data_IF_861596203253
#
_entry.id   IF_861596203253
#
_cell.length_a   1.000
_cell.length_b   1.000
_cell.length_c   1.000
_cell.angle_alpha   90.00
_cell.angle_beta   90.00
_cell.angle_gamma   90.00
#
_symmetry.space_group_name_H-M   'P 1'
#
loop_
_entity.id
_entity.type
_entity.pdbx_description
1 polymer ?
#
# COMPACT_ATOMS: atom_id res chain seq x y z
N UNK A 1 -10.86 -12.67 -13.76
CA UNK A 1 -9.54 -12.13 -13.39
C UNK A 1 -8.30 -12.86 -14.30
N UNK A 2 -7.34 -11.22 -14.77
CA UNK A 2 -6.69 -10.96 -15.37
C UNK A 2 -5.29 -11.33 -14.16
N UNK A 3 -3.77 -11.62 -14.11
CA UNK A 3 -2.69 -11.43 -13.44
C UNK A 3 -1.54 -10.67 -13.85
N UNK A 4 -1.07 -9.85 -13.14
CA UNK A 4 0.02 -9.07 -13.78
C UNK A 4 1.24 -9.97 -14.06
N UNK A 5 1.94 -9.76 -15.16
CA UNK A 5 2.94 -10.38 -15.78
C UNK A 5 4.39 -9.18 -15.33
N UNK A 6 5.60 -10.06 -15.75
CA UNK A 6 6.53 -9.08 -15.56
C UNK A 6 6.79 -8.66 -17.44
N UNK A 7 6.87 -7.29 -16.68
CA UNK A 7 7.34 -6.86 -18.60
C UNK A 7 6.44 -6.73 -19.34
N UNK A 8 5.17 -6.88 -19.26
CA UNK A 8 3.94 -7.04 -19.90
C UNK A 8 2.62 -6.29 -18.96
N UNK A 9 1.65 -6.58 -19.14
CA UNK A 9 0.15 -6.00 -18.75
C UNK A 9 0.02 -5.80 -17.13
N UNK A 10 0.23 -5.38 -16.47
CA UNK A 10 -0.14 -4.93 -15.24
C UNK A 10 -1.79 -4.74 -14.47
N UNK A 11 -2.37 -5.11 -13.76
CA UNK A 11 -3.77 -5.27 -13.52
C UNK A 11 -3.63 -4.63 -11.91
N UNK A 12 -4.52 -4.06 -11.74
CA UNK A 12 -4.83 -3.46 -10.35
C UNK A 12 -6.23 -3.95 -9.86
N UNK A 13 -6.63 -3.31 -8.37
CA UNK A 13 -7.79 -3.58 -7.59
C UNK A 13 -7.80 -2.11 -7.16
N UNK A 14 -9.20 -2.03 -6.64
CA UNK A 14 -9.95 -1.06 -5.92
C UNK A 14 -9.77 -1.37 -4.45
N UNK A 15 -9.13 -0.64 -3.58
CA UNK A 15 -10.03 -0.96 -2.62
C UNK A 15 -10.29 0.46 -1.71
N UNK A 16 -11.34 0.75 -0.83
CA UNK A 16 -12.23 1.26 -0.37
C UNK A 16 -12.09 1.18 1.29
N UNK A 17 -11.36 1.93 2.25
CA UNK A 17 -11.93 1.45 3.42
C UNK A 17 -12.46 3.16 3.88
N UNK A 18 -13.38 2.76 4.77
CA UNK A 18 -13.91 4.57 5.32
C UNK A 18 -14.88 3.80 6.78
N UNK A 19 -15.09 4.88 7.10
CA UNK A 19 -15.83 5.08 8.29
C UNK A 19 -17.66 5.74 8.32
N UNK A 20 -18.16 4.90 8.39
CA UNK A 20 -20.01 4.73 8.22
C UNK A 20 -20.04 6.65 9.15
N UNK A 21 -20.16 8.04 8.73
CA UNK A 21 -20.38 8.88 9.54
C UNK A 21 -21.57 8.76 10.38
N UNK A 22 -22.36 7.67 10.36
CA UNK A 22 -23.83 7.43 11.16
C UNK A 22 -23.65 6.58 12.66
N UNK A 23 -23.02 5.68 11.93
CA UNK A 23 -22.68 4.24 12.81
C UNK A 23 -21.61 4.47 13.59
N UNK A 24 -20.68 4.88 13.02
CA UNK A 24 -19.09 5.01 13.48
C UNK A 24 -18.36 3.64 13.06
N UNK A 25 -19.23 2.81 12.28
CA UNK A 25 -18.36 0.88 11.88
C UNK A 25 -17.44 1.62 11.16
N UNK A 26 -16.78 0.88 10.63
CA UNK A 26 -15.38 0.89 9.56
C UNK A 26 -16.01 -0.48 8.68
N UNK A 27 -15.82 -0.52 6.98
CA UNK A 27 -15.84 -0.92 6.17
C UNK A 27 -15.06 -1.05 5.42
N UNK A 28 -14.94 -1.96 4.46
CA UNK A 28 -13.86 -2.36 3.66
C UNK A 28 -14.74 -2.57 2.43
N UNK A 29 -14.35 -2.08 1.24
CA UNK A 29 -14.43 -2.74 -0.24
C UNK A 29 -13.63 -3.22 -1.32
N UNK A 30 -13.77 -3.64 -1.90
CA UNK A 30 -13.36 -4.23 -2.84
C UNK A 30 -13.72 -4.22 -4.28
N UNK A 31 -13.04 -3.87 -5.34
CA UNK A 31 -13.40 -2.89 -7.03
C UNK A 31 -14.52 -2.11 -6.23
N UNK A 32 -15.18 -2.09 -7.31
CA UNK A 32 -16.35 -1.07 -7.32
C UNK A 32 -17.08 -0.96 -5.96
N UNK A 33 -18.41 -2.07 -6.18
CA UNK A 33 -18.86 -2.07 -4.75
C UNK A 33 -18.71 -3.41 -3.93
N UNK A 34 -18.03 -4.39 -4.22
CA UNK A 34 -17.54 -5.53 -2.83
C UNK A 34 -17.60 -5.48 -1.83
N UNK A 35 -18.74 -5.01 -0.65
CA UNK A 35 -18.39 -5.04 0.82
C UNK A 35 -18.09 -6.21 1.17
N UNK A 36 -16.51 -6.39 1.57
CA UNK A 36 -15.63 -7.76 2.32
C UNK A 36 -15.17 -7.70 3.65
N UNK A 37 -14.95 -6.42 4.17
CA UNK A 37 -14.91 -5.96 5.44
C UNK A 37 -15.68 -5.30 6.35
N UNK A 38 -15.75 -5.44 7.33
CA UNK A 38 -16.72 -5.04 8.55
C UNK A 38 -16.30 -5.26 9.94
N UNK A 39 -15.83 -3.85 10.70
CA UNK A 39 -15.49 -3.49 12.04
C UNK A 39 -16.34 -3.17 12.62
N UNK A 40 -17.15 -3.53 13.67
CA UNK A 40 -17.86 -2.46 14.72
C UNK A 40 -17.34 -1.33 15.69
N UNK A 41 -17.68 -0.37 15.20
CA UNK A 41 -17.00 0.45 15.78
C UNK A 41 -16.32 0.11 17.71
N UNK A 42 -17.42 -0.37 18.48
CA UNK A 42 -16.60 -1.14 19.72
C UNK A 42 -15.41 -2.29 19.66
N UNK A 43 -15.06 -2.37 18.66
CA UNK A 43 -13.30 -2.47 18.48
C UNK A 43 -12.40 -2.25 18.45
N UNK A 44 -12.55 -0.65 18.37
CA UNK A 44 -11.33 0.37 18.35
C UNK A 44 -11.72 1.15 19.46
N UNK A 45 -10.55 1.88 20.07
CA UNK A 45 -10.20 2.26 21.11
C UNK A 45 -9.16 4.00 20.58
N UNK A 46 -8.83 3.80 19.65
CA UNK A 46 -7.83 4.81 19.10
C UNK A 46 -8.55 4.90 17.51
N UNK A 47 -9.37 4.69 16.72
CA UNK A 47 -10.21 5.05 15.47
C UNK A 47 -11.64 4.96 16.25
N UNK A 48 -12.16 5.19 17.32
CA UNK A 48 -13.42 6.02 17.60
C UNK A 48 -13.77 7.21 16.57
N UNK A 49 -13.21 8.02 16.98
CA UNK A 49 -13.31 9.36 16.12
C UNK A 49 -13.02 9.42 14.45
N UNK A 50 -11.34 9.21 14.12
CA UNK A 50 -11.12 9.00 13.36
C UNK A 50 -9.51 8.67 13.43
N UNK A 51 -9.02 8.55 11.35
CA UNK A 51 -7.78 8.29 11.80
C UNK A 51 -6.98 9.32 11.40
N UNK A 52 -5.76 9.03 12.48
CA UNK A 52 -4.91 10.40 12.27
C UNK A 52 -3.58 10.18 11.58
N UNK A 53 -3.88 9.10 10.52
CA UNK A 53 -2.40 8.40 9.84
C UNK A 53 -3.25 7.60 9.00
N UNK A 54 -2.73 7.78 8.26
CA UNK A 54 -3.03 6.38 6.71
C UNK A 54 -1.71 5.94 6.13
N UNK A 55 -1.51 5.09 5.75
CA UNK A 55 -0.37 4.19 5.82
C UNK A 55 -0.80 3.08 4.52
N UNK A 56 0.14 3.22 3.56
CA UNK A 56 0.38 2.54 2.11
C UNK A 56 1.94 1.50 2.28
N UNK A 57 1.27 0.60 1.80
CA UNK A 57 2.45 -0.23 1.72
C UNK A 57 2.55 -1.51 2.08
N UNK A 58 3.50 -2.24 2.23
CA UNK A 58 4.33 -3.40 2.67
C UNK A 58 5.23 -3.75 3.76
N UNK A 59 4.55 -4.87 4.38
CA UNK A 59 5.78 -5.23 5.55
C UNK A 59 6.47 -6.53 5.50
N UNK A 60 7.63 -6.64 5.87
CA UNK A 60 8.59 -7.69 5.65
C UNK A 60 9.10 -8.24 6.75
N UNK A 61 8.69 -8.84 7.69
CA UNK A 61 8.97 -9.34 9.35
C UNK A 61 10.70 -10.34 9.04
N UNK A 62 11.41 -10.12 9.38
CA UNK A 62 12.60 -10.86 9.30
C UNK A 62 13.40 -11.20 10.63
N UNK A 63 13.68 -12.02 10.72
CA UNK A 63 14.32 -12.57 12.70
C UNK A 63 15.59 -12.67 12.34
N UNK A 64 16.08 -12.49 10.99
CA UNK A 64 17.51 -13.08 10.59
C UNK A 64 18.25 -14.06 11.19
N UNK A 65 17.42 -15.43 11.85
CA UNK A 65 18.34 -16.67 12.36
C UNK A 65 19.27 -17.03 11.91
N UNK A 66 20.13 -16.94 10.80
CA UNK A 66 21.64 -17.09 10.61
C UNK A 66 22.19 -15.93 10.07
N UNK A 67 21.58 -14.84 10.50
CA UNK A 67 22.54 -13.28 10.53
C UNK A 67 22.72 -12.97 9.37
N UNK A 68 21.67 -13.57 8.21
CA UNK A 68 21.24 -13.03 6.86
C UNK A 68 20.00 -12.54 6.86
N UNK A 69 19.66 -11.53 6.01
CA UNK A 69 18.43 -11.09 5.72
C UNK A 69 17.33 -12.12 4.71
N UNK A 70 16.25 -12.00 5.06
CA UNK A 70 15.45 -13.00 4.31
C UNK A 70 15.20 -12.71 2.85
N UNK A 71 14.90 -14.17 2.28
CA UNK A 71 14.64 -13.84 0.62
C UNK A 71 13.31 -13.69 0.13
N UNK A 72 12.43 -13.46 1.04
CA UNK A 72 11.07 -13.00 1.19
C UNK A 72 11.14 -11.34 -0.32
N UNK A 73 10.64 -11.71 -1.10
CA UNK A 73 10.63 -10.67 -2.33
C UNK A 73 8.94 -9.66 -1.58
N UNK A 74 9.27 -8.77 -2.05
CA UNK A 74 8.09 -7.54 -1.59
C UNK A 74 7.53 -6.92 -3.14
N UNK A 75 6.16 -7.05 -3.29
CA UNK A 75 5.61 -6.74 -4.57
C UNK A 75 6.15 -7.82 -5.22
N UNK A 76 6.48 -7.29 -6.66
CA UNK A 76 6.60 -8.71 -7.59
C UNK A 76 8.30 -8.52 -7.40
N UNK A 77 8.97 -8.15 -6.21
CA UNK A 77 10.57 -8.59 -5.95
C UNK A 77 11.42 -7.35 -6.91
N UNK A 78 10.93 -6.85 -7.89
CA UNK A 78 11.61 -5.99 -8.01
C UNK A 78 11.77 -4.52 -7.99
N UNK A 79 13.07 -3.97 -7.30
CA UNK A 79 13.27 -2.35 -6.96
C UNK A 79 12.27 -1.47 -7.94
N UNK A 80 11.29 -0.42 -6.60
CA UNK A 80 10.67 0.38 -7.37
C UNK A 80 11.25 1.74 -8.50
N UNK A 81 12.40 1.75 -8.55
CA UNK A 81 12.88 2.60 -9.92
C UNK A 81 12.54 1.47 -11.15
N UNK A 82 12.60 0.23 -11.34
CA UNK A 82 12.44 -0.82 -12.66
C UNK A 82 10.58 0.16 -12.74
N UNK A 83 9.94 0.59 -12.30
CA UNK A 83 8.50 1.09 -12.93
C UNK A 83 7.88 0.24 -13.21
N UNK A 84 6.80 0.81 -13.92
CA UNK A 84 5.52 0.19 -14.80
C UNK A 84 5.36 -1.20 -15.49
N UNK A 85 4.96 -1.97 -15.29
CA UNK A 85 4.95 -2.98 -16.05
C UNK A 85 6.53 -4.14 -15.36
N UNK A 86 6.78 -3.94 -14.35
CA UNK A 86 8.17 -4.59 -13.54
C UNK A 86 7.73 -4.43 -12.26
N UNK A 87 7.75 -3.28 -11.58
CA UNK A 87 7.67 -3.19 -10.06
C UNK A 87 6.18 -3.17 -9.97
N UNK A 88 5.85 -3.10 -8.18
CA UNK A 88 4.56 -3.52 -7.60
C UNK A 88 4.27 -1.73 -7.38
N UNK A 89 2.78 -1.05 -7.43
CA UNK A 89 2.57 -0.26 -7.13
C UNK A 89 1.70 0.26 -6.49
N UNK A 90 1.00 1.08 -5.77
CA UNK A 90 -0.20 1.72 -5.53
C UNK A 90 -0.34 3.26 -6.02
N UNK A 91 -1.39 3.26 -6.95
CA UNK A 91 -1.77 4.54 -7.23
C UNK A 91 -3.28 5.43 -7.17
N UNK A 92 -3.50 6.48 -7.37
CA UNK A 92 -4.81 7.17 -6.96
C UNK A 92 -5.10 6.93 -5.20
N UNK A 93 -3.58 7.63 -4.73
CA UNK A 93 -3.64 7.18 -3.51
C UNK A 93 -4.48 8.72 -2.72
N UNK A 94 -5.75 8.25 -1.82
CA UNK A 94 -7.30 9.10 -1.30
C UNK A 94 -7.18 8.42 0.05
N UNK A 95 -7.24 9.70 0.58
CA UNK A 95 -8.28 9.25 2.06
C UNK A 95 -10.10 9.50 1.83
N UNK A 96 -10.35 9.31 3.03
CA UNK A 96 -12.04 9.70 2.99
C UNK A 96 -11.54 10.98 4.15
N UNK A 97 -12.28 11.71 4.32
CA UNK A 97 -12.23 13.43 4.94
C UNK A 97 -13.31 12.99 5.83
N UNK A 98 -13.61 14.10 6.48
CA UNK A 98 -14.82 14.80 7.65
C UNK A 98 -16.24 14.94 7.34
N UNK A 99 -16.02 15.10 5.83
CA UNK A 99 -17.27 15.33 5.15
C UNK A 99 -17.74 13.67 3.80
N UNK A 100 -16.83 13.32 4.32
CA UNK A 100 -17.16 11.55 3.85
C UNK A 100 -16.60 11.56 2.36
N UNK A 101 -16.12 12.67 1.85
CA UNK A 101 -15.89 12.35 0.69
C UNK A 101 -14.36 12.08 0.64
N UNK A 102 -14.03 11.96 -0.85
CA UNK A 102 -12.58 11.32 -1.43
C UNK A 102 -11.35 12.41 -1.89
N UNK A 103 -10.67 12.20 -0.85
CA UNK A 103 -9.42 13.09 -1.50
C UNK A 103 -7.69 12.87 -1.63
N UNK A 104 -7.67 13.35 -2.47
CA UNK A 104 -6.02 13.00 -2.60
C UNK A 104 -5.14 13.09 -1.78
N UNK A 105 -4.40 11.90 -1.45
CA UNK A 105 -3.76 12.19 -0.17
C UNK A 105 -2.61 13.40 -0.92
N UNK A 106 -1.93 14.47 -0.04
CA UNK A 106 -0.89 15.14 0.12
C UNK A 106 0.12 15.31 0.80
N UNK A 107 1.17 15.87 0.96
CA UNK A 107 2.45 15.32 1.86
C UNK A 107 3.09 13.98 2.00
N UNK A 108 2.77 13.02 1.12
CA UNK A 108 3.04 11.80 1.35
C UNK A 108 4.49 11.92 2.06
N UNK A 109 4.51 10.82 3.03
CA UNK A 109 6.21 10.80 3.41
C UNK A 109 6.55 9.51 2.79
N UNK A 110 7.60 8.96 2.63
CA UNK A 110 7.73 7.28 2.46
C UNK A 110 9.34 7.08 3.65
N UNK A 111 9.03 5.86 3.67
CA UNK A 111 9.63 5.02 4.91
C UNK A 111 10.35 4.27 4.31
N UNK A 112 11.54 3.35 4.22
CA UNK A 112 12.23 1.98 3.50
C UNK A 112 13.58 1.70 4.82
N UNK A 113 13.64 1.00 5.52
CA UNK A 113 14.55 0.76 6.38
C UNK A 113 15.67 0.20 5.89
N UNK A 114 15.53 -0.65 5.09
CA UNK A 114 17.24 -0.63 4.42
C UNK A 114 16.77 -0.90 3.19
N UNK A 115 16.88 0.17 2.09
CA UNK A 115 16.54 0.54 0.77
C UNK A 115 17.78 -0.13 -0.35
N UNK A 116 18.45 -1.11 0.44
CA UNK A 116 18.92 -2.08 -0.79
C UNK A 116 18.64 -3.67 -0.45
N UNK A 117 17.53 -3.74 0.13
CA UNK A 117 16.86 -4.74 0.47
C UNK A 117 15.51 -4.54 -0.21
N UNK A 118 14.74 -3.56 0.27
CA UNK A 118 13.65 -2.72 -0.53
C UNK A 118 13.24 -1.31 -0.77
N UNK A 119 13.07 -0.94 -1.62
CA UNK A 119 13.11 0.34 -1.83
C UNK A 119 11.79 0.75 -1.85
N UNK A 120 11.25 2.18 -2.12
CA UNK A 120 9.98 2.80 -2.15
C UNK A 120 9.64 3.81 -3.13
N UNK A 121 9.30 4.88 -4.08
CA UNK A 121 9.82 6.24 -4.65
C UNK A 121 8.13 6.33 -5.30
N UNK A 122 8.00 7.78 -4.61
CA UNK A 122 6.69 8.15 -4.60
C UNK A 122 6.50 9.37 -6.02
N UNK A 123 5.57 9.28 -6.99
CA UNK A 123 5.46 10.52 -7.71
C UNK A 123 3.98 11.24 -8.05
N UNK A 124 3.71 11.89 -8.73
CA UNK A 124 2.50 12.33 -9.16
C UNK A 124 2.58 12.44 -10.65
N UNK A 125 1.36 12.24 -11.28
CA UNK A 125 0.84 12.72 -12.54
C UNK A 125 -0.60 12.89 -12.80
N UNK A 126 -1.19 13.30 -13.65
CA UNK A 126 -2.58 13.77 -14.00
C UNK A 126 -3.10 12.21 -14.09
N UNK A 127 -2.38 11.04 -14.68
CA UNK A 127 -3.40 10.07 -14.87
C UNK A 127 -3.24 9.12 -13.94
N UNK A 128 -2.14 8.81 -12.77
CA UNK A 128 -1.99 7.70 -11.45
C UNK A 128 -2.05 8.39 -10.36
N UNK A 129 -2.56 10.05 -10.60
CA UNK A 129 -2.66 10.66 -9.33
C UNK A 129 -1.13 10.27 -8.38
N UNK A 130 -1.45 10.67 -7.02
CA UNK A 130 -0.35 10.30 -5.92
C UNK A 130 -0.36 8.72 -6.22
N UNK A 131 1.10 8.45 -6.36
CA UNK A 131 0.86 6.93 -6.57
C UNK A 131 2.36 6.95 -5.86
N UNK A 132 3.33 5.65 -5.83
CA UNK A 132 4.63 5.01 -5.55
C UNK A 132 4.42 3.59 -6.16
N UNK A 133 5.99 3.39 -6.54
CA UNK A 133 6.40 2.04 -7.05
C UNK A 133 7.31 1.65 -5.45
N UNK A 134 7.21 0.18 -5.39
CA UNK A 134 7.67 -0.38 -4.22
C UNK A 134 8.17 -1.87 -4.59
N UNK A 135 9.34 -2.32 -3.66
CA UNK A 135 9.44 -3.70 -3.95
C UNK A 135 10.39 -3.92 -3.36
N UNK A 136 11.25 -5.05 -3.91
CA UNK A 136 12.52 -5.47 -3.77
C UNK A 136 12.59 -7.21 -3.55
N UNK A 137 13.93 -7.57 -3.96
CA UNK A 137 14.36 -9.23 -3.43
C UNK A 137 14.37 -9.49 -2.11
N UNK A 138 14.33 -9.15 -1.52
CA UNK A 138 15.02 -9.33 -0.07
C UNK A 138 16.58 -9.31 0.11
N UNK A 139 16.92 -10.48 0.65
CA UNK A 139 18.37 -11.17 0.83
C UNK A 139 18.83 -11.09 -1.07
N UNK A 140 19.76 -9.98 -0.81
CA UNK A 140 20.85 -9.72 -2.40
C UNK A 140 22.07 -9.58 -2.02
N UNK A 141 23.41 -9.03 -3.03
CA UNK A 141 24.13 -8.41 -2.52
C UNK A 141 24.76 -7.31 -1.55
N UNK A 142 23.53 -6.66 -2.36
CA UNK A 142 23.89 -5.23 -1.50
C UNK A 142 23.41 -5.05 -0.41
N UNK A 143 22.03 -5.83 -0.07
CA UNK A 143 21.41 -6.00 1.02
C UNK A 143 22.27 -6.63 2.14
N UNK A 144 22.79 -5.63 3.16
CA UNK A 144 23.70 -6.49 4.52
C UNK A 144 22.39 -6.85 5.44
#
# INVERSE_FOLDING_TARGET
SPVSSFSSNQYDITILIWKDPKLGNWWMSFGDDALVGYWPAELFNHLTDHATMVEWGGEVVNTRPNGLHTSTQMGSGHFAEDGFGKSSYFRNLEIVDSDNTLTSAQDIQTLAENTNCYDIKSSYDSDWGQHFYYGGPGRNPQCL
#
